data_IF_754341356636
#
_entry.id   IF_754341356636
#
_cell.length_a   1.000
_cell.length_b   1.000
_cell.length_c   1.000
_cell.angle_alpha   90.00
_cell.angle_beta   90.00
_cell.angle_gamma   90.00
#
_symmetry.space_group_name_H-M   'P 1'
#
loop_
_entity.id
_entity.type
_entity.pdbx_description
1 polymer ?
#
# COMPACT_ATOMS: atom_id res chain seq x y z
N UNK A 1 -18.06 -20.07 6.00
CA UNK A 1 -18.31 -19.66 4.82
C UNK A 1 -16.37 -19.38 5.13
N UNK A 2 -15.75 -19.72 4.07
CA UNK A 2 -14.31 -18.66 4.20
C UNK A 2 -14.83 -17.07 3.64
N UNK A 3 -14.25 -16.51 4.93
CA UNK A 3 -14.29 -14.84 4.49
C UNK A 3 -13.40 -14.62 3.52
N UNK A 4 -14.14 -13.41 2.86
CA UNK A 4 -13.82 -12.81 1.13
C UNK A 4 -13.08 -11.77 1.52
N UNK A 5 -12.43 -11.88 0.91
CA UNK A 5 -11.09 -10.65 0.56
C UNK A 5 -11.80 -9.27 0.37
N UNK A 6 -11.71 -8.64 1.16
CA UNK A 6 -12.39 -7.00 1.21
C UNK A 6 -11.42 -6.35 0.38
N UNK A 7 -12.58 -5.49 -1.08
CA UNK A 7 -11.75 -4.79 -1.49
C UNK A 7 -12.22 -3.35 -1.86
N UNK A 8 -11.75 -2.38 -1.56
CA UNK A 8 -11.57 -0.87 -2.13
C UNK A 8 -11.24 -0.12 -3.62
N UNK A 9 -12.46 -0.02 -3.69
CA UNK A 9 -11.80 0.48 -5.34
C UNK A 9 -11.66 2.20 -5.21
N UNK A 10 -10.69 2.64 -5.49
CA UNK A 10 -10.43 4.38 -5.47
C UNK A 10 -9.73 4.54 -7.36
N UNK A 11 -10.51 5.46 -8.18
CA UNK A 11 -10.21 5.61 -9.32
C UNK A 11 -11.25 7.12 -9.11
N UNK A 12 -10.63 8.12 -10.33
CA UNK A 12 -11.89 9.34 -11.01
C UNK A 12 -12.70 8.25 -11.99
N UNK A 13 -12.25 7.85 -12.88
CA UNK A 13 -13.35 6.84 -13.86
C UNK A 13 -13.93 6.11 -13.08
N UNK A 14 -15.36 6.53 -13.25
CA UNK A 14 -16.47 5.71 -12.60
C UNK A 14 -16.45 4.34 -13.76
N UNK A 15 -16.46 4.81 -14.59
CA UNK A 15 -16.93 3.68 -15.59
C UNK A 15 -15.61 2.30 -15.33
N UNK A 16 -14.05 2.77 -15.20
CA UNK A 16 -13.36 1.70 -14.93
C UNK A 16 -13.83 1.42 -13.89
N UNK A 17 -14.25 2.35 -12.66
CA UNK A 17 -14.43 1.47 -11.13
C UNK A 17 -15.71 0.06 -11.94
N UNK A 18 -16.76 0.60 -12.45
CA UNK A 18 -17.51 -0.35 -12.91
C UNK A 18 -17.23 -1.97 -13.43
N UNK A 19 -16.23 -1.65 -14.13
CA UNK A 19 -15.24 -2.71 -14.76
C UNK A 19 -14.28 -3.48 -13.91
N UNK A 20 -13.48 -2.76 -13.31
CA UNK A 20 -12.68 -3.13 -11.94
C UNK A 20 -14.30 -4.30 -10.67
N UNK A 21 -14.69 -3.48 -10.23
CA UNK A 21 -15.97 -4.65 -9.77
C UNK A 21 -16.14 -5.34 -10.20
N UNK A 22 -16.94 -5.44 -11.57
CA UNK A 22 -17.42 -6.69 -12.45
C UNK A 22 -16.08 -7.95 -12.06
N UNK A 23 -14.58 -7.38 -12.35
CA UNK A 23 -13.68 -8.23 -12.56
C UNK A 23 -13.34 -8.66 -11.08
N UNK A 24 -13.75 -8.60 -9.94
CA UNK A 24 -13.67 -8.82 -8.40
C UNK A 24 -14.74 -9.73 -8.28
N UNK A 25 -15.89 -9.17 -8.41
CA UNK A 25 -17.26 -10.36 -8.03
C UNK A 25 -17.30 -11.92 -9.10
N UNK A 26 -16.54 -11.85 -10.24
CA UNK A 26 -16.35 -12.91 -10.73
C UNK A 26 -15.43 -14.29 -10.04
N UNK A 27 -14.83 -13.66 -9.18
CA UNK A 27 -14.09 -14.69 -8.52
C UNK A 27 -14.52 -14.83 -6.97
N UNK A 28 -15.05 -15.54 -6.65
CA UNK A 28 -15.87 -15.86 -5.42
C UNK A 28 -15.14 -15.48 -4.09
N UNK A 29 -13.95 -16.01 -3.95
CA UNK A 29 -12.51 -14.79 -3.13
C UNK A 29 -12.65 -13.97 -2.45
N UNK A 30 -12.79 -12.48 -3.56
CA UNK A 30 -13.26 -11.56 -3.43
C UNK A 30 -14.42 -10.99 -3.33
N UNK A 31 -14.43 -9.56 -2.87
CA UNK A 31 -15.63 -8.57 -2.44
C UNK A 31 -15.18 -7.50 -2.42
N UNK A 32 -16.04 -6.32 -3.76
CA UNK A 32 -15.71 -5.38 -3.58
C UNK A 32 -16.72 -4.55 -2.40
N UNK A 33 -16.21 -4.53 -1.19
CA UNK A 33 -16.98 -3.62 -0.12
C UNK A 33 -16.80 -1.89 -0.49
N UNK A 34 -16.49 -1.19 -1.15
CA UNK A 34 -16.27 0.21 -1.25
C UNK A 34 -16.09 0.60 -2.79
N UNK A 35 -16.16 1.68 -3.07
CA UNK A 35 -15.17 2.79 -3.90
C UNK A 35 -15.67 4.18 -3.63
N UNK A 36 -14.34 4.72 -4.36
CA UNK A 36 -14.26 6.35 -4.55
C UNK A 36 -13.58 6.78 -5.30
N UNK A 37 -14.47 8.21 -5.49
CA UNK A 37 -13.66 8.72 -6.73
C UNK A 37 -12.82 10.09 -6.34
N UNK A 38 -12.78 9.76 -5.52
CA UNK A 38 -11.45 11.33 -4.91
C UNK A 38 -10.98 10.08 -3.72
N UNK A 39 -9.42 11.33 -2.96
CA UNK A 39 -8.60 10.75 -1.98
C UNK A 39 -10.00 11.21 -0.98
N UNK A 40 -10.09 12.15 -0.27
CA UNK A 40 -11.21 12.54 0.73
C UNK A 40 -11.91 11.34 1.00
N UNK A 41 -12.66 10.63 -0.06
CA UNK A 41 -13.91 9.63 -0.16
C UNK A 41 -13.40 8.56 0.28
N UNK A 42 -12.19 8.18 -0.29
CA UNK A 42 -11.29 6.84 -0.19
C UNK A 42 -10.72 6.92 0.79
N UNK A 43 -10.06 7.65 1.62
CA UNK A 43 -9.47 7.79 3.02
C UNK A 43 -10.57 7.53 4.32
N UNK A 44 -11.75 8.09 3.69
CA UNK A 44 -12.86 7.69 4.85
C UNK A 44 -13.62 6.38 4.91
N UNK A 45 -13.96 5.97 3.45
CA UNK A 45 -14.19 4.81 3.44
C UNK A 45 -13.09 3.75 3.93
N UNK A 46 -11.78 4.15 3.71
CA UNK A 46 -10.75 2.90 4.12
C UNK A 46 -10.72 2.93 5.49
N UNK A 47 -10.97 4.19 6.31
CA UNK A 47 -10.78 4.05 7.23
C UNK A 47 -12.50 3.22 7.93
N UNK A 48 -13.45 3.48 7.63
CA UNK A 48 -14.88 2.73 7.52
C UNK A 48 -14.83 1.26 7.78
N UNK A 49 -14.38 1.16 6.35
CA UNK A 49 -14.31 -0.33 6.09
C UNK A 49 -13.48 -1.57 6.45
N UNK A 50 -12.29 -0.76 6.89
CA UNK A 50 -11.20 -1.32 6.53
C UNK A 50 -10.60 -2.50 5.85
N UNK A 51 -10.98 -2.48 4.84
CA UNK A 51 -10.78 -3.02 3.45
C UNK A 51 -9.50 -4.04 3.58
N UNK A 52 -9.04 -5.31 3.34
CA UNK A 52 -7.83 -5.94 3.22
C UNK A 52 -6.73 -5.37 2.39
N UNK A 53 -7.15 -4.87 0.87
CA UNK A 53 -6.74 -4.37 -0.37
C UNK A 53 -7.39 -3.25 -0.69
N UNK A 54 -6.50 -2.06 -1.37
CA UNK A 54 -7.31 -0.53 -1.91
C UNK A 54 -6.51 -1.05 -3.39
N UNK A 55 -7.13 -0.73 -3.93
CA UNK A 55 -7.03 -0.71 -5.62
C UNK A 55 -6.80 0.96 -5.51
N UNK A 56 -6.06 1.52 -5.81
CA UNK A 56 -5.95 2.61 -6.21
C UNK A 56 -5.51 3.45 -7.14
N UNK A 57 -6.01 4.06 -8.23
CA UNK A 57 -5.50 4.65 -9.44
C UNK A 57 -4.37 5.64 -8.92
N UNK A 58 -2.90 5.85 -9.57
CA UNK A 58 -2.59 6.92 -9.61
C UNK A 58 -2.69 8.07 -10.08
N UNK A 59 -3.78 7.94 -10.94
CA UNK A 59 -3.93 9.62 -10.92
C UNK A 59 -5.26 10.09 -11.13
N UNK A 60 -5.67 10.27 -9.59
CA UNK A 60 -6.88 11.03 -9.13
C UNK A 60 -7.05 12.34 -9.66
N UNK A 61 -8.11 12.82 -10.10
CA UNK A 61 -8.43 14.23 -10.13
C UNK A 61 -7.36 14.82 -11.65
N UNK A 62 -6.31 14.22 -12.25
CA UNK A 62 -5.69 14.78 -13.21
C UNK A 62 -4.69 15.40 -12.37
N UNK A 63 -4.36 15.07 -11.27
CA UNK A 63 -2.88 15.34 -10.62
C UNK A 63 -2.10 13.84 -10.44
N UNK A 64 -1.01 13.88 -10.97
CA UNK A 64 -0.06 12.71 -10.98
C UNK A 64 0.71 12.11 -9.71
N UNK A 65 0.06 13.14 -8.58
CA UNK A 65 0.54 12.82 -7.19
C UNK A 65 -0.38 12.51 -6.36
N UNK A 66 -1.43 13.01 -6.45
CA UNK A 66 -3.12 12.63 -5.67
C UNK A 66 -3.07 11.26 -5.23
N UNK A 67 -3.05 10.63 -6.45
CA UNK A 67 -3.14 8.32 -6.00
C UNK A 67 -2.02 8.69 -4.91
N UNK A 68 -1.05 8.71 -5.56
CA UNK A 68 0.19 7.99 -4.43
C UNK A 68 0.35 8.36 -3.26
N UNK A 69 -0.05 9.89 -2.69
CA UNK A 69 -0.56 10.54 -1.38
C UNK A 69 -1.45 9.81 -0.80
N UNK A 70 -3.25 9.73 -1.52
CA UNK A 70 -4.28 8.81 -1.09
C UNK A 70 -3.52 7.78 -0.84
N UNK A 71 -2.71 7.08 -1.18
CA UNK A 71 -2.47 5.60 -1.23
C UNK A 71 -1.32 5.61 0.10
N UNK A 72 -0.40 6.46 0.59
CA UNK A 72 0.61 6.49 1.19
C UNK A 72 -0.50 7.04 2.58
N UNK A 73 -1.60 8.15 2.28
CA UNK A 73 -2.38 8.42 3.57
C UNK A 73 -3.13 7.36 3.86
N UNK A 74 -3.81 6.18 3.15
CA UNK A 74 -4.26 4.91 3.51
C UNK A 74 -3.93 3.90 4.15
N UNK A 75 -2.65 3.57 3.66
CA UNK A 75 -1.85 2.57 4.31
C UNK A 75 -1.38 3.12 5.59
N UNK A 76 -1.07 4.49 6.12
CA UNK A 76 -0.60 4.68 7.20
C UNK A 76 -2.02 5.05 8.28
N UNK A 77 -2.25 4.66 7.89
CA UNK A 77 -4.03 5.27 8.39
C UNK A 77 -4.69 3.99 9.02
N UNK A 78 -4.83 2.54 8.06
CA UNK A 78 -5.36 1.77 8.09
C UNK A 78 -4.63 0.08 8.05
N UNK A 79 -3.38 0.58 7.23
CA UNK A 79 -2.72 -0.70 7.65
C UNK A 79 -2.65 -1.43 5.93
N UNK A 80 -4.24 -1.60 5.81
CA UNK A 80 -4.58 -2.37 4.59
C UNK A 80 -3.58 -2.24 3.30
N UNK A 81 -3.41 -3.05 2.48
CA UNK A 81 -2.75 -3.72 1.30
C UNK A 81 -2.82 -2.63 0.41
N UNK A 82 -2.19 -2.08 -0.61
CA UNK A 82 -2.20 -1.06 -1.54
C UNK A 82 -1.95 -1.61 -2.55
N UNK A 83 -2.30 -1.53 -3.64
CA UNK A 83 -2.08 -2.32 -5.53
C UNK A 83 -2.44 -1.01 -5.81
N UNK A 84 -1.42 -0.95 -6.74
CA UNK A 84 -1.56 0.49 -7.55
C UNK A 84 -1.78 0.42 -8.57
N UNK A 85 -3.06 0.66 -9.50
CA UNK A 85 -3.51 0.67 -10.79
C UNK A 85 -2.82 1.98 -11.38
N UNK A 86 -2.53 1.87 -12.55
CA UNK A 86 -1.84 2.93 -13.33
C UNK A 86 -1.69 2.26 -14.81
N UNK A 87 -1.93 3.77 -15.22
CA UNK A 87 -2.15 3.58 -17.35
C UNK A 87 -0.64 4.05 -17.57
N UNK A 88 0.46 4.44 -17.08
CA UNK A 88 1.69 5.13 -17.02
C UNK A 88 2.63 3.43 -17.15
N UNK A 89 3.33 3.23 -18.50
CA UNK A 89 3.91 2.12 -18.67
C UNK A 89 5.60 2.50 -18.49
N UNK A 90 5.72 3.26 -17.59
CA UNK A 90 7.33 3.94 -17.37
C UNK A 90 7.45 3.03 -16.08
N UNK A 91 8.63 2.25 -16.01
CA UNK A 91 8.65 1.78 -15.08
C UNK A 91 9.39 2.58 -13.81
N UNK A 92 9.81 3.24 -13.83
CA UNK A 92 10.66 4.43 -13.10
C UNK A 92 9.47 4.72 -12.56
N UNK A 93 8.96 5.65 -13.39
CA UNK A 93 7.40 6.46 -12.59
C UNK A 93 6.49 5.58 -11.29
N UNK A 94 6.26 4.02 -12.30
CA UNK A 94 5.67 3.34 -11.50
C UNK A 94 6.32 2.59 -10.02
N UNK A 95 7.40 2.65 -10.33
CA UNK A 95 8.56 1.99 -9.25
C UNK A 95 8.51 3.37 -8.02
N UNK A 96 8.87 4.09 -8.29
CA UNK A 96 8.76 5.36 -7.62
C UNK A 96 7.68 5.68 -6.81
N UNK A 97 6.37 5.56 -7.48
CA UNK A 97 5.26 5.57 -6.94
C UNK A 97 5.13 4.71 -5.89
N UNK A 98 5.38 3.43 -6.17
CA UNK A 98 4.85 2.29 -5.99
C UNK A 98 5.85 2.25 -3.95
N UNK A 99 6.37 2.85 -4.23
CA UNK A 99 7.62 3.06 -2.75
C UNK A 99 7.52 4.50 -1.76
N UNK A 100 7.35 5.36 -2.84
CA UNK A 100 6.24 6.64 -1.85
C UNK A 100 5.12 5.99 -1.22
N UNK A 101 4.56 5.46 -1.88
CA UNK A 101 2.79 4.89 -1.37
C UNK A 101 3.29 3.42 -0.27
N UNK A 102 4.42 3.42 -0.13
CA UNK A 102 4.50 1.79 0.55
C UNK A 102 3.67 0.80 -0.04
N UNK A 103 3.41 0.41 -0.92
CA UNK A 103 2.17 -0.35 -2.30
C UNK A 103 2.92 -1.72 -2.19
N UNK A 104 2.03 -2.70 -1.89
CA UNK A 104 2.53 -4.09 -2.01
C UNK A 104 2.50 -4.62 -3.59
N UNK A 105 1.78 -3.53 -4.58
CA UNK A 105 2.94 -4.00 -5.89
C UNK A 105 1.73 -2.79 -6.80
N UNK A 106 1.85 -3.29 -8.08
CA UNK A 106 1.17 -2.34 -8.79
C UNK A 106 0.38 -3.44 -10.01
N UNK A 107 -0.42 -2.52 -10.78
CA UNK A 107 -1.04 -3.43 -12.09
C UNK A 107 -1.27 -2.17 -13.08
N UNK A 108 -0.80 -2.54 -14.23
CA UNK A 108 -1.54 -1.94 -15.71
C UNK A 108 -2.64 -1.89 -16.06
N UNK A 109 -3.85 -0.68 -15.74
CA UNK A 109 -4.74 -0.79 -16.70
C UNK A 109 -4.74 -1.51 -17.97
N UNK A 110 -4.24 -1.54 -18.70
CA UNK A 110 -3.90 -2.21 -19.99
C UNK A 110 -3.89 -3.92 -19.44
N UNK A 111 -3.49 -4.36 -17.93
CA UNK A 111 -3.83 -5.69 -17.81
C UNK A 111 -4.47 -6.61 -17.25
N UNK A 112 -5.41 -5.43 -16.96
CA UNK A 112 -7.17 -5.68 -15.77
C UNK A 112 -7.31 -7.14 -16.00
N UNK A 113 -6.74 -8.16 -17.03
CA UNK A 113 -7.46 -9.56 -17.10
C UNK A 113 -6.93 -10.38 -16.01
N UNK A 114 -5.80 -10.25 -15.62
CA UNK A 114 -5.63 -11.27 -14.51
C UNK A 114 -5.41 -10.66 -12.98
N UNK A 115 -6.44 -9.41 -13.04
CA UNK A 115 -6.54 -8.15 -11.79
C UNK A 115 -7.01 -8.92 -10.62
N UNK A 116 -7.88 -9.68 -10.47
CA UNK A 116 -8.69 -10.82 -9.57
C UNK A 116 -7.73 -11.35 -8.68
N UNK A 117 -6.69 -13.07 -9.94
CA UNK A 117 -5.49 -13.29 -9.02
C UNK A 117 -4.44 -12.76 -8.38
N UNK A 118 -4.15 -11.37 -8.94
CA UNK A 118 -3.20 -10.54 -8.34
C UNK A 118 -3.90 -9.63 -7.38
N UNK A 119 -4.71 -9.38 -7.01
CA UNK A 119 -5.63 -9.27 -6.27
C UNK A 119 -5.48 -9.65 -4.44
N UNK A 120 -6.29 -11.25 -5.39
CA UNK A 120 -5.97 -12.22 -3.96
C UNK A 120 -4.85 -12.63 -3.20
N UNK A 121 -3.29 -12.53 -4.22
CA UNK A 121 -2.05 -12.75 -4.18
C UNK A 121 -2.13 -11.99 -3.36
N UNK A 122 -1.74 -10.26 -3.68
CA UNK A 122 -1.26 -9.80 -3.36
C UNK A 122 -2.20 -9.14 -1.49
N UNK A 123 -3.26 -9.83 -1.37
CA UNK A 123 -4.08 -9.62 -0.62
C UNK A 123 -3.60 -11.03 0.67
N UNK A 124 -3.56 -11.98 0.37
CA UNK A 124 -3.09 -13.10 1.35
C UNK A 124 -1.67 -13.24 1.66
N UNK A 125 -0.87 -13.32 0.36
CA UNK A 125 0.83 -13.39 0.82
C UNK A 125 1.29 -12.34 0.65
N UNK A 126 2.86 -12.80 0.77
CA UNK A 126 3.86 -11.82 0.14
C UNK A 126 4.51 -12.19 -1.16
N UNK A 127 3.77 -11.03 -2.13
CA UNK A 127 4.60 -10.91 -3.58
C UNK A 127 5.85 -10.87 -3.89
N UNK A 128 6.15 -11.25 -4.86
CA UNK A 128 7.75 -10.48 -5.17
C UNK A 128 7.77 -9.52 -5.66
N UNK A 129 6.67 -8.67 -5.83
CA UNK A 129 6.68 -7.27 -5.80
C UNK A 129 7.11 -6.34 -4.78
N UNK A 130 5.88 -7.15 -3.90
CA UNK A 130 6.03 -6.25 -2.71
C UNK A 130 7.16 -6.54 -1.75
N UNK A 131 8.01 -7.51 -2.39
CA UNK A 131 9.59 -8.14 -1.35
C UNK A 131 10.90 -6.61 -2.36
N UNK A 132 10.21 -6.61 -3.34
CA UNK A 132 10.98 -5.58 -4.18
C UNK A 132 10.86 -4.09 -3.98
N UNK A 133 9.74 -3.75 -3.61
CA UNK A 133 9.22 -2.83 -2.97
C UNK A 133 9.71 -2.24 -1.85
N UNK A 134 9.46 -3.60 -0.88
CA UNK A 134 10.62 -2.93 0.46
C UNK A 134 11.68 -3.13 0.12
N UNK A 135 12.73 -3.97 -0.62
CA UNK A 135 13.83 -3.57 -0.49
C UNK A 135 14.40 -2.22 -1.00
N UNK A 136 13.74 -1.14 -1.71
CA UNK A 136 13.71 -0.45 -2.51
C UNK A 136 13.72 0.62 -1.53
N UNK A 137 12.64 0.70 -0.63
CA UNK A 137 12.28 1.54 0.67
C UNK A 137 13.13 1.34 1.99
N UNK A 138 13.82 -0.15 2.41
CA UNK A 138 15.06 -0.38 3.08
C UNK A 138 15.89 -0.04 2.74
N UNK A 139 16.63 0.31 1.78
CA UNK A 139 17.66 0.91 1.05
C UNK A 139 18.16 2.55 1.21
N UNK A 140 16.70 3.02 1.78
CA UNK A 140 16.96 4.44 1.84
C UNK A 140 17.38 4.55 3.47
N UNK A 141 17.63 3.82 3.99
CA UNK A 141 17.50 3.16 5.66
C UNK A 141 19.10 2.86 5.56
N UNK A 142 19.82 3.90 6.48
CA UNK A 142 21.42 3.02 6.94
C UNK A 142 21.54 1.76 7.95
N UNK A 143 22.38 1.12 7.28
CA UNK A 143 22.65 -0.13 8.58
C UNK A 143 21.99 0.14 9.64
N UNK A 144 22.15 1.19 10.35
CA UNK A 144 21.74 1.02 11.69
C UNK A 144 20.76 1.21 11.88
N UNK A 145 19.73 2.00 10.88
CA UNK A 145 17.86 2.30 11.06
C UNK A 145 17.54 0.63 10.28
N UNK A 146 18.16 0.24 9.58
CA UNK A 146 17.87 -0.92 9.02
C UNK A 146 17.03 -2.32 9.84
N UNK A 147 18.75 -2.08 11.34
CA UNK A 147 18.83 -2.73 12.52
C UNK A 147 17.15 -2.74 12.95
N UNK A 148 17.23 -1.33 13.45
CA UNK A 148 15.75 -0.97 14.29
C UNK A 148 14.71 -1.03 14.03
N UNK A 149 14.54 -1.01 12.36
CA UNK A 149 13.61 -1.58 11.81
C UNK A 149 13.40 -2.91 11.94
N UNK A 150 13.95 -3.96 11.33
CA UNK A 150 14.43 -5.00 11.52
C UNK A 150 13.70 -5.96 12.93
N UNK A 151 14.56 -4.91 14.10
CA UNK A 151 13.93 -5.82 15.31
C UNK A 151 12.54 -5.35 15.90
N UNK A 152 12.04 -3.94 15.28
CA UNK A 152 10.72 -3.74 15.67
C UNK A 152 9.50 -4.26 14.92
N UNK A 153 10.03 -4.77 13.93
CA UNK A 153 9.67 -5.57 12.64
C UNK A 153 9.06 -7.34 13.19
N UNK A 154 10.48 -7.76 13.93
CA UNK A 154 9.90 -9.06 14.60
C UNK A 154 9.83 -8.88 16.11
N UNK A 155 8.94 -7.54 16.81
CA UNK A 155 8.79 -7.54 18.03
C UNK A 155 9.81 -7.89 19.04
N UNK A 156 11.29 -7.55 18.88
CA UNK A 156 12.54 -7.84 19.54
C UNK A 156 12.93 -6.36 20.19
N UNK A 157 13.27 -6.63 21.09
CA UNK A 157 14.31 -5.27 22.28
C UNK A 157 15.62 -5.01 21.07
N UNK A 158 16.04 -4.08 20.59
CA UNK A 158 17.01 -4.17 20.10
C UNK A 158 18.42 -3.85 21.37
N UNK A 159 18.83 -4.10 21.12
CA UNK A 159 20.60 -4.11 22.07
C UNK A 159 21.32 -2.87 22.37
N UNK A 160 20.35 -1.67 21.46
CA UNK A 160 20.79 -0.23 21.64
C UNK A 160 20.17 0.11 22.58
N UNK A 161 20.67 1.56 23.33
CA UNK A 161 20.80 2.59 24.15
C UNK A 161 19.04 2.97 23.48
N UNK A 162 18.43 3.04 24.77
CA UNK A 162 17.16 4.16 24.60
C UNK A 162 17.49 5.51 23.73
N UNK A 163 18.34 5.94 24.39
CA UNK A 163 18.94 7.70 23.05
C UNK A 163 19.01 7.15 21.85
N UNK A 164 19.83 5.98 21.77
CA UNK A 164 20.14 5.89 20.44
C UNK A 164 19.44 5.36 19.42
N UNK A 165 18.46 4.56 19.82
CA UNK A 165 16.46 4.09 19.36
C UNK A 165 16.19 5.36 18.95
N UNK A 166 15.76 6.27 19.96
CA UNK A 166 14.94 7.39 20.09
C UNK A 166 15.42 8.31 18.51
N UNK A 167 16.68 8.32 18.51
CA UNK A 167 17.62 8.93 17.37
C UNK A 167 17.09 8.63 15.98
N UNK A 168 17.24 7.39 15.56
CA UNK A 168 17.19 7.30 14.64
C UNK A 168 15.62 6.22 14.11
N UNK A 169 15.22 6.10 15.18
CA UNK A 169 13.63 6.75 14.52
C UNK A 169 12.92 7.62 14.40
N UNK A 170 13.32 8.97 14.84
CA UNK A 170 13.05 10.34 14.34
C UNK A 170 13.72 10.36 12.75
N UNK A 171 14.89 9.77 12.88
CA UNK A 171 15.48 9.98 11.61
C UNK A 171 14.79 9.07 10.52
N UNK A 172 14.52 7.74 10.59
CA UNK A 172 13.47 7.05 10.13
C UNK A 172 12.82 7.86 9.84
N UNK A 173 11.85 8.27 10.57
CA UNK A 173 10.51 9.10 10.37
C UNK A 173 10.80 10.22 9.42
N UNK A 174 11.86 10.94 9.30
CA UNK A 174 11.92 11.84 8.31
C UNK A 174 12.41 11.45 7.05
N UNK A 175 12.78 10.18 6.74
CA UNK A 175 13.58 9.34 5.81
C UNK A 175 11.94 8.82 4.54
N UNK A 176 11.48 8.28 5.85
CA UNK A 176 10.17 7.58 4.83
C UNK A 176 8.63 8.71 5.22
N UNK A 177 8.92 9.64 5.41
CA UNK A 177 7.61 10.72 5.61
C UNK A 177 6.55 10.14 6.65
N UNK A 178 6.54 9.61 7.24
CA UNK A 178 5.89 9.24 9.04
C UNK A 178 5.94 10.01 10.01
N UNK A 179 4.79 10.07 10.76
CA UNK A 179 4.60 10.82 11.99
C UNK A 179 4.89 10.08 13.31
N UNK A 180 4.51 8.27 13.29
CA UNK A 180 4.36 8.08 14.57
C UNK A 180 5.23 6.06 14.41
N UNK A 181 5.23 5.95 15.68
CA UNK A 181 5.51 4.66 15.77
C UNK A 181 4.14 3.66 15.23
N UNK A 182 3.69 3.97 15.23
CA UNK A 182 2.28 2.75 15.08
C UNK A 182 2.43 3.22 13.06
N UNK A 183 2.07 4.49 12.80
CA UNK A 183 2.51 4.54 10.97
C UNK A 183 3.49 3.49 11.07
N UNK A 184 4.32 3.40 11.34
CA UNK A 184 6.24 2.82 11.12
C UNK A 184 5.64 1.28 11.04
N UNK A 185 4.99 0.80 12.56
CA UNK A 185 4.64 -0.45 12.68
C UNK A 185 3.33 -0.91 11.38
N UNK A 186 2.38 0.07 10.95
CA UNK A 186 1.73 0.06 9.77
C UNK A 186 2.51 -0.53 8.33
N UNK A 187 3.22 0.16 8.21
CA UNK A 187 4.60 0.12 6.94
C UNK A 187 4.82 -1.51 7.01
N UNK A 188 5.40 -1.65 8.13
CA UNK A 188 6.67 -2.85 8.21
C UNK A 188 5.92 -4.27 8.80
N UNK A 189 4.88 -4.12 9.11
CA UNK A 189 3.76 -4.95 9.68
C UNK A 189 4.01 -6.64 8.78
N UNK A 190 4.20 -6.42 7.71
CA UNK A 190 4.67 -7.51 6.40
C UNK A 190 5.90 -7.76 6.02
N UNK A 191 7.23 -7.12 6.60
CA UNK A 191 8.60 -6.97 6.47
C UNK A 191 9.36 -8.27 7.18
#
# INVERSE_FOLDING_TARGET
MEEKIGVLVVDDDIDFIYLIKKLIEKDKRLECIGHAQNKVLGLELAKELKPDIVLMDLNLSGSELDGIDAAKEIKLATGSKILLLTSFEQPEITINASKKAFASGYVYKSQCQTLADTVYRTATSITPQELFIKELIVNELTSAEQGVVKDMAAGVMSASSFSTIANQKTSIFKKLGIKSTDELVRVIKNW
#
